data_IF_682983897131
#
_entry.id   IF_682983897131
#
_cell.length_a   1.000
_cell.length_b   1.000
_cell.length_c   1.000
_cell.angle_alpha   90.00
_cell.angle_beta   90.00
_cell.angle_gamma   90.00
#
_symmetry.space_group_name_H-M   'P 1'
#
loop_
_entity.id
_entity.type
_entity.pdbx_description
1 polymer ?
#
# COMPACT_ATOMS: atom_id res chain seq x y z
N UNK A 1 -64.42 -19.48 11.62
CA UNK A 1 -63.28 -18.11 11.02
C UNK A 1 -62.29 -17.83 11.93
N UNK A 2 -61.22 -17.19 11.31
CA UNK A 2 -59.95 -16.53 12.11
C UNK A 2 -58.71 -17.98 12.57
N UNK A 3 -58.13 -18.41 11.37
CA UNK A 3 -56.90 -18.26 10.98
C UNK A 3 -55.95 -18.76 12.44
N UNK A 4 -55.00 -19.84 11.76
CA UNK A 4 -53.84 -20.24 12.09
C UNK A 4 -52.83 -19.12 12.15
N UNK A 5 -52.55 -19.09 12.90
CA UNK A 5 -50.53 -18.57 13.16
C UNK A 5 -49.13 -19.50 14.05
N UNK A 6 -49.07 -19.86 13.08
CA UNK A 6 -47.75 -21.12 12.96
C UNK A 6 -46.78 -20.15 14.24
N UNK A 7 -46.18 -21.16 15.25
CA UNK A 7 -45.14 -21.04 15.86
C UNK A 7 -43.68 -21.16 14.88
N UNK A 8 -43.34 -20.00 14.56
CA UNK A 8 -42.03 -20.12 13.84
C UNK A 8 -40.79 -19.49 14.64
N UNK A 9 -40.14 -20.60 15.47
CA UNK A 9 -38.75 -19.40 15.75
C UNK A 9 -38.19 -19.46 14.66
N UNK A 10 -38.59 -17.84 14.48
CA UNK A 10 -37.12 -17.16 13.34
C UNK A 10 -35.94 -17.30 14.41
N UNK A 11 -35.52 -18.37 13.88
CA UNK A 11 -33.70 -18.51 13.85
C UNK A 11 -32.94 -17.31 13.06
N UNK A 12 -33.32 -16.03 13.40
CA UNK A 12 -32.38 -15.21 13.11
C UNK A 12 -30.79 -15.27 12.94
N UNK A 13 -30.42 -15.93 11.43
CA UNK A 13 -29.05 -16.01 11.56
C UNK A 13 -29.00 -14.56 10.98
N UNK A 14 -27.93 -13.60 11.74
CA UNK A 14 -26.98 -12.55 11.65
C UNK A 14 -26.09 -13.34 11.22
N UNK A 15 -26.14 -14.08 9.65
CA UNK A 15 -24.83 -14.01 8.92
C UNK A 15 -24.44 -12.67 8.82
N UNK A 16 -23.22 -12.37 9.64
CA UNK A 16 -22.52 -10.87 8.95
C UNK A 16 -22.01 -11.57 8.02
N UNK A 17 -22.53 -10.68 6.86
CA UNK A 17 -21.92 -10.48 5.92
C UNK A 17 -20.22 -10.01 6.39
N UNK A 18 -19.52 -10.78 6.80
CA UNK A 18 -18.19 -10.70 6.72
C UNK A 18 -18.03 -11.11 5.10
N UNK A 19 -18.43 -10.54 4.45
CA UNK A 19 -17.66 -10.59 3.19
C UNK A 19 -16.31 -10.60 3.13
N UNK A 20 -15.83 -11.66 3.27
CA UNK A 20 -13.87 -11.76 3.22
C UNK A 20 -13.34 -10.35 2.42
N UNK A 21 -12.83 -9.39 3.22
CA UNK A 21 -12.62 -8.40 3.07
C UNK A 21 -11.05 -8.50 1.90
N UNK A 22 -11.77 -8.39 1.15
CA UNK A 22 -10.99 -8.87 -0.49
C UNK A 22 -9.91 -8.26 -0.09
N UNK A 23 -8.61 -9.18 -0.01
CA UNK A 23 -7.95 -8.64 0.77
C UNK A 23 -7.34 -7.87 -0.23
N UNK A 24 -7.27 -6.23 0.69
CA UNK A 24 -7.40 -4.74 -0.17
C UNK A 24 -5.59 -4.92 -0.63
N UNK A 25 -5.65 -5.50 -1.94
CA UNK A 25 -4.15 -5.23 -2.08
C UNK A 25 -3.87 -4.02 -2.23
N UNK A 26 -2.82 -3.63 -1.87
CA UNK A 26 -2.35 -1.67 -1.68
C UNK A 26 -1.43 -1.64 -3.20
N UNK A 27 -1.89 -0.58 -3.45
CA UNK A 27 -1.68 0.01 -4.84
C UNK A 27 0.28 -0.08 -5.06
N UNK A 28 0.66 -0.76 -5.97
CA UNK A 28 1.97 -1.19 -5.96
C UNK A 28 2.79 0.11 -7.19
N UNK A 29 3.24 0.49 -7.04
CA UNK A 29 4.68 1.69 -7.05
C UNK A 29 4.52 1.26 -8.83
N UNK A 30 4.42 2.34 -9.49
CA UNK A 30 4.57 2.06 -10.90
C UNK A 30 6.26 3.07 -11.49
N UNK A 31 7.21 2.39 -11.04
CA UNK A 31 8.44 3.00 -11.69
C UNK A 31 8.63 3.14 -13.35
N UNK A 32 8.34 4.69 -13.40
CA UNK A 32 8.98 4.84 -15.11
C UNK A 32 10.36 4.88 -14.75
N UNK A 33 10.85 4.45 -16.43
CA UNK A 33 12.10 4.56 -16.63
C UNK A 33 11.94 4.59 -18.33
N UNK A 34 11.97 6.32 -18.16
CA UNK A 34 12.13 6.79 -20.10
C UNK A 34 10.75 6.39 -20.76
N UNK A 35 10.59 5.67 -21.69
CA UNK A 35 9.39 5.32 -22.47
C UNK A 35 9.11 3.57 -21.76
N UNK A 36 9.39 3.07 -20.79
CA UNK A 36 8.84 1.89 -19.96
C UNK A 36 8.43 2.10 -18.76
N UNK A 37 7.94 1.19 -18.41
CA UNK A 37 7.60 0.72 -16.74
C UNK A 37 9.02 0.05 -16.77
N UNK A 38 9.71 0.35 -15.60
CA UNK A 38 10.22 -0.90 -14.90
C UNK A 38 9.89 -2.13 -14.37
N UNK A 39 10.32 -3.04 -14.57
CA UNK A 39 9.14 -4.13 -13.70
C UNK A 39 10.28 -5.06 -13.55
N UNK A 40 9.77 -6.51 -12.07
CA UNK A 40 10.46 -7.25 -11.42
C UNK A 40 11.06 -8.44 -12.98
N UNK A 41 12.30 -8.42 -12.98
CA UNK A 41 13.24 -9.12 -13.63
C UNK A 41 14.25 -8.61 -14.92
N UNK A 42 13.52 -7.32 -14.81
CA UNK A 42 14.06 -6.51 -15.85
C UNK A 42 16.04 -6.44 -15.47
N UNK A 43 16.63 -6.46 -15.83
CA UNK A 43 18.11 -6.01 -15.63
C UNK A 43 18.44 -5.33 -16.10
N UNK A 44 18.47 -4.42 -17.09
CA UNK A 44 18.38 -3.39 -18.43
C UNK A 44 17.57 -3.06 -19.17
N UNK A 45 17.61 -1.72 -20.12
CA UNK A 45 16.91 -1.71 -21.16
C UNK A 45 17.88 -1.26 -22.21
N UNK A 46 17.01 -1.42 -23.45
CA UNK A 46 17.55 -0.97 -24.70
C UNK A 46 17.01 -0.16 -25.47
N UNK A 47 18.07 0.96 -25.71
CA UNK A 47 17.37 2.07 -26.80
C UNK A 47 17.76 2.39 -27.63
N UNK A 48 16.40 1.85 -29.23
CA UNK A 48 17.32 1.84 -30.61
C UNK A 48 17.67 3.02 -30.96
N UNK A 49 18.72 3.42 -31.42
CA UNK A 49 19.01 4.06 -31.98
C UNK A 49 19.09 4.68 -33.67
N UNK A 50 19.10 3.21 -34.31
CA UNK A 50 19.11 2.98 -35.59
C UNK A 50 17.91 1.66 -35.96
N UNK A 51 17.44 1.80 -36.69
CA UNK A 51 16.14 0.49 -37.26
C UNK A 51 17.08 -0.50 -37.26
N UNK A 52 16.75 -1.42 -36.27
CA UNK A 52 17.30 -2.72 -35.59
C UNK A 52 15.91 -3.80 -35.68
N UNK A 53 16.68 -5.30 -36.42
CA UNK A 53 16.12 -6.28 -36.51
C UNK A 53 15.68 -6.94 -35.13
N UNK A 54 14.63 -7.49 -34.72
CA UNK A 54 14.53 -8.19 -33.32
C UNK A 54 14.36 -9.86 -33.95
N UNK A 55 14.84 -10.61 -32.94
CA UNK A 55 15.00 -11.91 -33.66
C UNK A 55 14.73 -12.76 -32.65
N UNK A 56 13.87 -14.10 -33.04
CA UNK A 56 13.33 -14.93 -31.70
C UNK A 56 14.52 -15.52 -31.83
N UNK A 57 15.27 -16.53 -31.13
CA UNK A 57 16.43 -17.59 -31.16
C UNK A 57 15.85 -19.22 -30.25
N UNK A 58 15.83 -19.83 -31.28
CA UNK A 58 15.40 -21.44 -31.71
C UNK A 58 16.06 -22.27 -30.43
N UNK A 59 16.05 -23.45 -30.28
CA UNK A 59 16.85 -24.48 -29.38
C UNK A 59 17.75 -24.72 -30.03
N UNK A 60 18.23 -24.40 -31.28
CA UNK A 60 19.62 -24.74 -31.97
C UNK A 60 20.51 -23.19 -32.13
N UNK A 61 20.60 -21.99 -31.57
CA UNK A 61 20.36 -20.90 -31.37
C UNK A 61 20.42 -20.03 -32.89
N UNK A 62 19.60 -20.70 -33.72
CA UNK A 62 19.51 -19.92 -34.72
C UNK A 62 18.52 -18.63 -34.60
N UNK A 63 18.95 -17.54 -35.35
CA UNK A 63 17.80 -16.56 -35.47
C UNK A 63 17.22 -16.58 -36.15
N UNK A 64 16.22 -16.07 -35.76
CA UNK A 64 15.42 -16.04 -37.09
C UNK A 64 14.61 -14.48 -37.24
N UNK A 65 14.72 -13.26 -37.93
CA UNK A 65 13.81 -12.33 -37.67
C UNK A 65 12.47 -12.33 -37.70
N UNK A 66 11.87 -11.55 -36.56
CA UNK A 66 10.64 -10.75 -36.29
C UNK A 66 9.92 -10.08 -36.67
N UNK A 67 10.24 -8.59 -36.93
CA UNK A 67 10.18 -7.41 -37.36
C UNK A 67 11.69 -6.21 -37.15
N UNK A 68 11.28 -5.62 -37.53
CA UNK A 68 12.25 -4.47 -37.69
C UNK A 68 11.88 -3.59 -36.28
N UNK A 69 12.60 -3.25 -35.27
CA UNK A 69 12.55 -2.22 -34.06
C UNK A 69 12.95 -0.51 -34.96
N UNK A 70 12.28 0.13 -34.81
CA UNK A 70 11.91 1.89 -35.09
C UNK A 70 13.02 2.44 -33.86
N UNK A 71 13.88 3.04 -34.64
CA UNK A 71 14.41 4.36 -34.02
C UNK A 71 13.45 5.16 -32.87
N UNK A 72 14.42 5.23 -31.59
CA UNK A 72 13.66 5.56 -30.71
C UNK A 72 12.65 4.92 -29.52
N UNK A 73 12.32 3.48 -30.13
CA UNK A 73 11.83 2.92 -29.19
C UNK A 73 12.64 2.14 -27.98
N UNK A 74 12.26 1.81 -26.93
CA UNK A 74 12.90 1.60 -26.16
C UNK A 74 12.08 -0.12 -25.27
N UNK A 75 12.87 -0.85 -25.08
CA UNK A 75 12.51 -2.12 -24.34
C UNK A 75 13.55 -2.60 -23.20
N UNK A 76 12.52 -3.09 -22.26
CA UNK A 76 13.24 -3.95 -21.30
C UNK A 76 13.89 -5.05 -21.58
N UNK A 77 15.29 -5.06 -20.25
CA UNK A 77 15.76 -6.18 -20.86
C UNK A 77 15.65 -7.35 -19.69
N UNK A 78 15.45 -8.54 -20.07
CA UNK A 78 15.28 -9.95 -18.93
C UNK A 78 16.61 -10.60 -19.00
N UNK A 79 16.94 -10.37 -20.33
CA UNK A 79 18.25 -11.24 -20.11
C UNK A 79 19.85 -10.85 -20.95
N UNK A 80 20.86 -11.36 -20.49
CA UNK A 80 22.05 -11.04 -21.38
C UNK A 80 23.02 -12.39 -21.69
N UNK A 81 22.52 -12.55 -23.27
CA UNK A 81 24.03 -13.53 -23.64
C UNK A 81 24.61 -13.70 -23.81
N UNK A 82 25.60 -14.06 -24.17
CA UNK A 82 26.81 -14.11 -25.27
C UNK A 82 27.66 -15.70 -25.93
N UNK A 83 27.31 -15.69 -27.15
CA UNK A 83 27.94 -16.70 -27.59
C UNK A 83 29.11 -16.19 -28.70
N UNK A 84 29.47 -17.03 -29.33
CA UNK A 84 30.14 -17.10 -29.90
C UNK A 84 30.36 -16.25 -31.43
N UNK A 85 29.33 -17.01 -31.61
CA UNK A 85 28.31 -17.08 -33.26
C UNK A 85 27.49 -15.64 -33.76
N UNK A 86 26.92 -14.91 -32.54
CA UNK A 86 26.25 -13.74 -32.61
C UNK A 86 26.64 -12.89 -31.22
N UNK A 87 28.06 -12.72 -30.71
CA UNK A 87 27.92 -11.74 -30.18
C UNK A 87 27.21 -11.76 -28.98
N UNK A 88 26.83 -10.24 -28.61
CA UNK A 88 25.69 -10.29 -27.23
C UNK A 88 24.45 -9.96 -27.79
N UNK A 89 23.60 -11.30 -26.60
CA UNK A 89 22.12 -10.13 -27.34
C UNK A 89 21.10 -10.17 -26.36
N UNK A 90 20.81 -9.11 -26.23
CA UNK A 90 19.76 -8.56 -25.03
C UNK A 90 18.38 -9.61 -25.16
N UNK A 91 17.73 -10.11 -24.43
CA UNK A 91 16.44 -10.96 -24.53
C UNK A 91 15.79 -9.96 -23.97
N UNK A 92 14.63 -9.62 -24.83
CA UNK A 92 13.14 -8.57 -24.61
C UNK A 92 12.17 -9.02 -24.21
N UNK A 93 12.05 -10.72 -23.74
CA UNK A 93 11.10 -11.45 -22.78
C UNK A 93 10.49 -12.19 -24.06
N UNK A 94 9.65 -13.27 -24.22
CA UNK A 94 9.10 -14.15 -25.17
C UNK A 94 9.74 -15.01 -26.00
N UNK A 95 11.47 -15.05 -25.18
CA UNK A 95 12.56 -15.55 -26.45
C UNK A 95 12.95 -15.00 -27.77
N UNK A 96 12.13 -13.43 -27.27
CA UNK A 96 12.96 -12.29 -28.49
C UNK A 96 14.19 -11.54 -28.01
N UNK A 97 15.21 -11.26 -29.25
CA UNK A 97 16.49 -10.92 -28.87
C UNK A 97 16.58 -9.81 -29.89
N UNK A 98 17.51 -8.88 -29.05
CA UNK A 98 18.36 -7.86 -30.09
C UNK A 98 19.93 -7.79 -29.79
N UNK A 99 20.17 -7.71 -31.09
CA UNK A 99 22.16 -7.81 -31.32
C UNK A 99 22.63 -6.33 -30.63
N UNK A 100 23.67 -6.63 -29.46
CA UNK A 100 24.34 -5.73 -28.99
C UNK A 100 25.44 -5.19 -30.81
N UNK A 101 24.77 -3.57 -31.16
CA UNK A 101 25.88 -2.97 -31.89
C UNK A 101 25.45 -1.79 -31.71
N UNK A 102 26.57 -1.04 -32.09
CA UNK A 102 26.13 0.82 -32.57
C UNK A 102 24.84 1.17 -32.86
N UNK A 103 24.04 0.27 -33.26
CA UNK A 103 22.28 0.71 -33.79
C UNK A 103 21.40 1.28 -32.33
N UNK A 104 22.33 0.61 -30.97
CA UNK A 104 21.29 0.52 -29.58
C UNK A 104 22.31 1.29 -28.65
N UNK A 105 21.63 1.54 -27.46
CA UNK A 105 22.53 1.98 -26.12
C UNK A 105 21.45 0.86 -25.15
N UNK A 106 22.49 -0.02 -24.62
CA UNK A 106 22.12 -0.48 -23.56
C UNK A 106 22.43 0.30 -22.11
N UNK A 107 21.17 0.33 -21.01
CA UNK A 107 21.32 0.87 -19.73
C UNK A 107 20.73 0.24 -18.60
N UNK A 108 21.74 -0.15 -17.28
CA UNK A 108 20.91 -0.78 -16.30
C UNK A 108 20.22 0.44 -15.31
N UNK A 109 19.15 0.14 -14.31
CA UNK A 109 18.16 0.78 -13.84
C UNK A 109 19.31 1.17 -12.69
N UNK A 110 18.56 2.06 -11.92
CA UNK A 110 19.60 2.77 -10.48
C UNK A 110 18.99 1.78 -9.65
N UNK A 111 20.19 1.72 -8.78
CA UNK A 111 19.80 1.05 -7.29
C UNK A 111 17.84 1.40 -6.94
N UNK A 112 17.95 2.88 -6.36
CA UNK A 112 16.82 3.10 -6.30
C UNK A 112 15.68 2.59 -6.93
N UNK A 113 15.47 3.17 -8.44
CA UNK A 113 14.78 2.35 -9.28
C UNK A 113 14.16 0.71 -9.15
N UNK A 114 15.37 -0.01 -8.62
CA UNK A 114 15.19 -1.38 -8.45
C UNK A 114 14.65 -1.39 -7.01
N UNK A 115 14.90 -0.91 -6.18
CA UNK A 115 14.65 -0.95 -4.93
C UNK A 115 12.58 -0.85 -4.85
N UNK A 116 12.13 0.31 -5.55
CA UNK A 116 10.96 0.79 -5.61
C UNK A 116 9.92 -0.32 -6.66
N UNK A 117 10.70 -0.89 -7.31
CA UNK A 117 9.92 -2.51 -7.84
C UNK A 117 9.32 -3.22 -7.25
N UNK A 118 7.86 -3.22 -7.87
CA UNK A 118 6.86 -4.47 -6.57
C UNK A 118 6.86 -3.52 -5.39
N UNK A 119 7.15 -2.56 -4.79
CA UNK A 119 6.79 -1.92 -3.97
C UNK A 119 5.61 -1.70 -3.40
N UNK A 120 4.49 -1.74 -2.35
CA UNK A 120 3.38 -0.91 -2.22
C UNK A 120 3.58 0.41 -1.88
N UNK A 121 2.70 1.49 -2.01
CA UNK A 121 1.98 2.53 -1.39
C UNK A 121 0.79 2.28 -0.60
N UNK A 122 1.25 3.17 0.64
CA UNK A 122 0.87 3.25 1.55
C UNK A 122 0.44 4.26 2.25
N UNK A 123 -0.53 5.32 3.21
CA UNK A 123 -0.54 6.47 3.87
C UNK A 123 -0.77 5.53 5.26
N UNK A 124 0.14 6.58 6.10
CA UNK A 124 0.42 6.65 7.49
C UNK A 124 -0.86 7.01 8.32
N UNK A 125 -1.21 6.24 9.28
CA UNK A 125 -2.40 6.43 10.02
C UNK A 125 -1.38 6.80 11.88
N UNK A 126 -1.31 7.92 12.02
CA UNK A 126 -1.05 8.21 13.32
C UNK A 126 0.75 8.19 13.67
N UNK A 127 1.36 7.90 12.66
CA UNK A 127 2.74 7.87 12.58
C UNK A 127 4.03 8.03 13.79
N UNK A 128 3.74 8.25 14.75
CA UNK A 128 4.26 8.15 16.29
C UNK A 128 5.71 8.16 16.79
N UNK A 129 5.86 6.64 16.16
CA UNK A 129 6.33 5.39 16.36
C UNK A 129 7.50 5.28 15.46
N UNK A 130 7.85 6.28 14.81
CA UNK A 130 8.76 6.10 13.32
C UNK A 130 10.21 6.66 13.06
N UNK A 131 10.84 5.72 13.85
CA UNK A 131 12.53 5.69 14.12
C UNK A 131 13.30 6.27 12.32
N UNK A 132 14.07 7.18 12.32
CA UNK A 132 14.77 7.21 11.41
C UNK A 132 16.25 6.91 11.52
N UNK A 133 17.36 6.39 10.34
CA UNK A 133 18.39 6.13 10.02
C UNK A 133 19.14 5.90 11.83
N UNK A 134 19.11 6.74 12.43
CA UNK A 134 19.94 6.82 13.67
C UNK A 134 18.83 6.65 15.33
N UNK A 135 17.94 5.92 14.90
CA UNK A 135 17.12 5.62 16.13
C UNK A 135 16.64 7.09 16.67
N UNK A 136 16.74 7.88 15.96
CA UNK A 136 15.65 8.93 16.37
C UNK A 136 14.43 9.17 16.10
N UNK A 137 13.50 9.14 17.06
CA UNK A 137 12.37 9.19 16.82
C UNK A 137 11.57 10.28 16.19
N UNK A 138 10.93 10.55 14.86
CA UNK A 138 10.78 11.46 14.37
C UNK A 138 8.79 12.01 13.85
N UNK A 139 8.74 13.16 14.13
CA UNK A 139 7.29 13.05 13.72
C UNK A 139 6.94 13.68 12.36
N UNK A 140 6.35 12.14 11.77
CA UNK A 140 5.93 12.29 10.13
C UNK A 140 4.76 12.15 10.34
N UNK A 141 3.27 12.86 9.30
CA UNK A 141 2.23 13.47 9.21
C UNK A 141 1.39 12.57 9.02
N UNK A 142 0.28 12.53 10.10
CA UNK A 142 -1.12 11.83 9.50
C UNK A 142 -1.20 11.91 8.05
N UNK A 143 -1.75 10.38 7.83
CA UNK A 143 -2.29 10.42 6.00
C UNK A 143 -1.30 10.51 5.25
N UNK A 144 0.21 10.98 5.34
CA UNK A 144 1.02 11.24 4.37
C UNK A 144 1.70 9.82 3.93
N UNK A 145 1.75 9.77 2.40
CA UNK A 145 1.93 8.67 1.34
C UNK A 145 3.24 8.44 1.59
N UNK A 146 3.31 7.29 1.51
CA UNK A 146 4.82 6.13 1.71
C UNK A 146 4.77 5.10 0.98
N UNK A 147 6.34 4.22 0.58
CA UNK A 147 6.30 3.42 -0.02
C UNK A 147 6.81 2.59 0.89
N UNK A 148 5.98 1.47 0.85
CA UNK A 148 6.49 0.30 1.98
C UNK A 148 7.63 -0.22 1.80
N UNK A 149 8.36 -0.23 2.52
CA UNK A 149 10.11 -1.16 2.10
C UNK A 149 10.05 -2.70 2.16
N UNK A 150 9.41 -2.96 3.45
CA UNK A 150 9.35 -4.06 4.07
C UNK A 150 8.56 -4.28 5.66
N UNK A 151 7.83 -5.34 5.75
CA UNK A 151 7.10 -5.63 6.76
C UNK A 151 7.76 -7.16 7.10
N UNK A 152 8.84 -7.02 8.16
CA UNK A 152 9.08 -8.30 8.52
C UNK A 152 8.92 -8.60 9.73
N UNK A 153 8.74 -10.26 10.09
CA UNK A 153 8.05 -10.87 11.19
C UNK A 153 9.56 -10.52 12.40
N UNK A 154 9.56 -10.27 13.21
CA UNK A 154 10.65 -10.65 14.68
C UNK A 154 9.91 -11.90 14.73
N UNK A 155 11.55 -12.61 14.54
CA UNK A 155 11.63 -13.98 14.82
C UNK A 155 11.40 -14.48 16.37
N UNK A 156 10.95 -14.01 17.49
CA UNK A 156 11.10 -13.64 18.58
C UNK A 156 10.00 -13.28 19.44
N UNK A 157 9.29 -12.36 18.83
CA UNK A 157 7.99 -11.53 19.44
C UNK A 157 6.92 -11.70 18.07
N UNK A 158 5.48 -11.83 18.51
CA UNK A 158 4.42 -12.22 17.76
C UNK A 158 4.00 -10.46 16.88
N UNK A 159 5.08 -9.84 16.38
CA UNK A 159 5.08 -8.64 15.68
C UNK A 159 5.91 -8.41 14.60
N UNK A 160 5.55 -7.05 13.78
CA UNK A 160 6.69 -7.17 12.93
C UNK A 160 7.39 -5.43 13.06
N UNK A 161 8.68 -5.72 12.05
CA UNK A 161 9.41 -4.37 11.44
C UNK A 161 9.42 -4.15 10.38
N UNK A 162 8.39 -3.04 10.22
CA UNK A 162 8.29 -2.04 9.27
C UNK A 162 8.49 -0.86 8.91
N UNK A 163 9.38 -1.43 7.73
CA UNK A 163 10.34 -0.39 6.96
C UNK A 163 9.83 0.72 5.92
N UNK A 164 9.61 1.82 6.32
CA UNK A 164 8.70 2.50 5.06
C UNK A 164 10.12 3.70 4.26
N UNK A 165 9.64 4.50 3.40
CA UNK A 165 10.29 5.03 2.44
C UNK A 165 9.53 6.53 1.96
N UNK A 166 9.87 7.56 2.50
CA UNK A 166 9.54 9.30 1.90
C UNK A 166 10.35 9.90 1.41
N UNK A 167 10.29 10.11 0.21
CA UNK A 167 11.07 10.92 -0.27
C UNK A 167 12.09 10.02 -0.48
N UNK A 168 13.65 10.79 0.13
CA UNK A 168 14.70 9.81 -0.28
C UNK A 168 15.14 9.17 1.07
N UNK A 169 14.01 9.55 2.27
CA UNK A 169 14.66 8.83 3.82
C UNK A 169 13.52 8.02 4.14
N UNK A 170 14.40 7.07 4.53
CA UNK A 170 13.71 5.98 5.30
C UNK A 170 13.80 5.88 6.50
N UNK A 171 12.56 4.93 7.41
CA UNK A 171 12.09 5.01 8.35
C UNK A 171 11.05 3.99 9.44
N UNK A 172 11.45 3.73 10.23
CA UNK A 172 11.41 2.13 10.87
C UNK A 172 10.30 2.22 11.23
N UNK A 173 9.47 1.88 11.51
CA UNK A 173 8.34 1.19 13.20
C UNK A 173 8.56 0.18 13.24
N UNK A 174 9.15 -0.61 15.14
CA UNK A 174 9.58 -1.62 15.55
C UNK A 174 8.47 -2.09 16.00
N UNK A 175 8.06 -2.93 16.48
CA UNK A 175 7.10 -4.05 17.42
C UNK A 175 5.29 -3.86 17.14
N UNK A 176 5.32 -3.67 16.26
CA UNK A 176 4.00 -3.75 15.25
C UNK A 176 3.61 -5.12 15.65
N UNK A 177 2.06 -4.89 16.25
CA UNK A 177 1.67 -6.09 16.47
C UNK A 177 0.83 -6.33 14.95
N UNK A 178 1.23 -7.36 14.96
CA UNK A 178 1.07 -8.45 13.77
C UNK A 178 -0.44 -8.24 13.38
N UNK A 179 -1.62 -8.27 14.33
CA UNK A 179 -2.74 -8.27 13.81
C UNK A 179 -3.51 -6.57 14.06
N UNK A 180 -2.51 -5.72 14.47
CA UNK A 180 -3.06 -4.16 14.73
C UNK A 180 -2.18 -3.19 13.23
N UNK A 181 -2.02 -4.03 12.46
CA UNK A 181 -1.25 -3.44 11.38
C UNK A 181 -2.22 -1.95 10.63
N UNK A 182 -3.05 -1.91 10.39
CA UNK A 182 -4.06 -1.59 9.75
C UNK A 182 -4.15 -0.18 10.60
N UNK A 183 -3.85 -0.22 11.95
CA UNK A 183 -3.73 0.86 12.48
C UNK A 183 -2.46 1.82 12.27
N UNK A 184 -1.50 1.01 11.82
CA UNK A 184 -0.21 1.80 11.28
C UNK A 184 -0.51 2.79 10.27
N UNK A 185 -1.18 2.04 9.30
CA UNK A 185 -1.28 2.39 7.80
C UNK A 185 -2.31 2.09 6.96
N UNK A 186 -2.78 2.42 6.09
CA UNK A 186 -3.47 2.33 4.97
C UNK A 186 -3.14 1.60 3.26
N UNK A 187 -3.50 0.88 2.69
CA UNK A 187 -3.07 0.27 1.88
C UNK A 187 -3.88 1.17 0.32
N UNK A 188 -4.80 1.46 0.92
CA UNK A 188 -5.89 2.34 0.03
C UNK A 188 -5.93 3.79 0.41
N UNK A 189 -5.65 4.55 -1.19
CA UNK A 189 -5.41 6.35 -0.91
C UNK A 189 -6.54 6.76 -0.26
N UNK A 190 -7.12 7.41 1.07
CA UNK A 190 -8.20 7.68 1.80
C UNK A 190 -8.71 8.77 0.58
N UNK A 191 -8.42 9.41 0.52
CA UNK A 191 -8.78 10.52 -0.20
C UNK A 191 -9.65 10.53 -1.70
N UNK A 192 -9.34 9.30 -2.06
CA UNK A 192 -10.15 8.62 -3.01
C UNK A 192 -11.22 7.85 -3.10
N UNK A 193 -11.04 7.09 -1.48
CA UNK A 193 -11.88 5.69 -0.98
C UNK A 193 -13.17 6.93 -0.63
N UNK A 194 -12.80 7.65 0.25
CA UNK A 194 -13.71 8.22 1.13
C UNK A 194 -14.31 9.92 -0.13
N UNK A 195 -15.03 10.24 0.20
CA UNK A 195 -16.15 11.59 -0.47
C UNK A 195 -15.92 12.47 0.62
N UNK A 196 -15.24 12.93 1.35
CA UNK A 196 -15.30 13.84 2.95
C UNK A 196 -14.94 15.38 1.98
N UNK A 197 -15.79 16.42 2.87
CA UNK A 197 -15.36 17.64 2.30
C UNK A 197 -14.19 18.27 2.73
N UNK A 198 -13.48 19.44 2.21
CA UNK A 198 -11.94 19.61 2.27
C UNK A 198 -11.82 20.45 3.59
N UNK A 199 -13.20 21.08 4.66
CA UNK A 199 -13.20 21.24 6.19
C UNK A 199 -12.93 19.95 7.05
N UNK A 200 -13.83 18.43 6.58
CA UNK A 200 -13.61 17.52 6.87
C UNK A 200 -12.17 17.09 7.18
N UNK A 201 -11.49 16.78 5.54
CA UNK A 201 -9.78 16.41 5.60
C UNK A 201 -9.05 17.73 6.02
N UNK A 202 -9.28 18.81 6.12
CA UNK A 202 -8.67 19.31 7.07
C UNK A 202 -8.16 19.16 8.43
N UNK A 203 -9.19 18.44 9.36
CA UNK A 203 -9.51 18.34 10.46
C UNK A 203 -8.65 17.22 10.88
N UNK A 204 -8.77 16.31 10.04
CA UNK A 204 -8.28 14.82 9.64
C UNK A 204 -6.76 15.16 9.83
N UNK A 205 -6.01 15.48 8.50
CA UNK A 205 -4.97 16.01 8.22
C UNK A 205 -4.13 16.96 9.87
N UNK A 206 -4.68 16.95 10.82
CA UNK A 206 -4.60 18.41 11.48
C UNK A 206 -4.72 17.13 12.49
N UNK A 207 -5.07 15.95 13.17
CA UNK A 207 -5.86 14.94 13.65
C UNK A 207 -6.28 16.10 15.13
N UNK A 208 -7.45 16.62 14.23
CA UNK A 208 -8.61 17.18 15.03
C UNK A 208 -9.96 16.22 14.80
N UNK A 209 -10.43 16.43 15.79
CA UNK A 209 -11.93 15.84 15.82
C UNK A 209 -12.91 17.26 16.35
N UNK A 210 -14.30 16.59 15.21
CA UNK A 210 -15.44 17.48 15.81
C UNK A 210 -16.49 17.28 16.12
N UNK A 211 -17.68 17.53 16.93
CA UNK A 211 -19.14 16.99 16.95
C UNK A 211 -19.74 16.82 15.05
N UNK A 212 -20.32 15.97 14.79
CA UNK A 212 -20.65 15.26 13.57
C UNK A 212 -19.89 14.98 12.92
N UNK A 213 -18.84 14.64 13.14
CA UNK A 213 -18.22 13.32 12.19
C UNK A 213 -18.40 12.37 12.60
N UNK A 214 -18.56 11.45 11.23
CA UNK A 214 -18.96 9.82 11.53
C UNK A 214 -17.51 8.97 12.40
N UNK A 215 -17.23 7.98 12.79
CA UNK A 215 -16.70 6.60 12.78
C UNK A 215 -15.25 6.80 12.11
N UNK A 216 -15.34 6.30 10.75
CA UNK A 216 -14.28 6.68 9.65
C UNK A 216 -13.37 7.71 9.83
N UNK A 217 -14.07 8.75 10.22
CA UNK A 217 -13.41 10.26 9.80
C UNK A 217 -12.16 10.40 11.26
N UNK A 218 -13.05 10.04 12.56
CA UNK A 218 -12.19 10.17 13.42
C UNK A 218 -11.06 8.70 13.39
N UNK A 219 -11.70 8.16 12.79
CA UNK A 219 -10.72 6.58 12.80
C UNK A 219 -9.05 7.35 12.19
N UNK A 220 -9.35 7.90 11.01
CA UNK A 220 -8.75 8.76 10.42
C UNK A 220 -8.05 9.74 10.52
N UNK A 221 -8.81 10.62 11.57
CA UNK A 221 -7.83 11.64 12.57
C UNK A 221 -6.89 11.04 13.82
N UNK A 222 -7.45 10.60 14.81
CA UNK A 222 -6.85 10.14 15.69
C UNK A 222 -6.79 8.38 15.92
N UNK A 223 -6.79 7.74 14.62
CA UNK A 223 -6.75 6.11 14.89
C UNK A 223 -7.44 5.25 16.00
N UNK A 224 -7.35 3.85 16.36
CA UNK A 224 -7.95 3.23 16.58
C UNK A 224 -7.65 4.01 18.18
N UNK A 225 -9.16 3.53 18.90
CA UNK A 225 -8.96 3.80 20.09
C UNK A 225 -8.18 2.50 21.32
N UNK A 226 -8.21 2.90 22.38
CA UNK A 226 -7.44 1.84 22.97
C UNK A 226 -8.04 0.98 23.61
N UNK A 227 -9.64 1.39 23.69
CA UNK A 227 -10.44 0.74 24.31
C UNK A 227 -12.08 0.87 24.45
N UNK A 228 -12.88 0.32 23.56
CA UNK A 228 -14.43 1.01 23.30
C UNK A 228 -15.25 -0.06 24.39
N UNK A 229 -16.64 1.00 24.72
CA UNK A 229 -17.76 0.32 25.12
C UNK A 229 -18.96 0.51 24.02
N UNK A 230 -19.57 -0.27 24.00
CA UNK A 230 -20.70 0.02 22.82
C UNK A 230 -21.87 -0.91 23.88
N UNK A 231 -23.20 0.10 23.39
CA UNK A 231 -24.11 -0.30 23.85
C UNK A 231 -25.69 -0.33 22.28
N UNK A 232 -26.19 -1.41 21.65
CA UNK A 232 -26.65 -1.29 20.60
C UNK A 232 -28.30 -2.21 20.91
N UNK A 233 -29.26 -1.42 20.25
CA UNK A 233 -30.57 -1.92 20.39
C UNK A 233 -31.18 -1.80 19.04
N UNK A 234 -32.37 -2.28 19.02
CA UNK A 234 -33.20 -1.93 17.72
C UNK A 234 -33.60 -0.45 17.40
N UNK A 235 -33.35 0.55 18.17
CA UNK A 235 -33.44 1.90 18.44
C UNK A 235 -32.30 2.63 18.28
N UNK A 236 -31.38 2.58 18.78
CA UNK A 236 -30.21 3.02 19.61
C UNK A 236 -28.74 2.71 19.22
N UNK A 237 -27.85 2.85 18.67
CA UNK A 237 -26.55 2.87 19.13
C UNK A 237 -25.58 3.65 19.40
N UNK A 238 -24.61 3.54 20.73
CA UNK A 238 -24.18 4.01 21.52
C UNK A 238 -22.86 3.70 21.73
N UNK A 239 -22.11 4.36 21.52
CA UNK A 239 -20.31 3.79 21.29
C UNK A 239 -19.50 4.91 21.74
N UNK A 240 -18.72 4.57 23.06
CA UNK A 240 -17.45 5.42 24.06
C UNK A 240 -16.69 4.34 23.24
N UNK A 241 -15.24 5.32 22.61
CA UNK A 241 -14.35 5.64 22.08
C UNK A 241 -12.87 5.67 23.33
N UNK A 242 -11.84 4.86 24.33
CA UNK A 242 -11.61 5.69 25.24
C UNK A 242 -9.95 5.72 24.45
N UNK A 243 -9.47 7.15 24.60
CA UNK A 243 -8.16 6.98 23.95
C UNK A 243 -6.99 7.65 25.70
N UNK A 244 -5.91 6.92 25.42
CA UNK A 244 -5.14 7.00 26.52
C UNK A 244 -4.94 6.31 27.93
N UNK A 245 -4.26 6.41 28.55
CA UNK A 245 -4.22 6.03 29.97
C UNK A 245 -5.10 6.77 31.25
N UNK A 246 -6.22 5.69 31.32
CA UNK A 246 -7.06 5.92 32.40
C UNK A 246 -6.73 5.95 33.70
N UNK A 247 -5.41 5.50 34.21
CA UNK A 247 -4.60 5.27 35.50
C UNK A 247 -3.96 6.71 35.60
N UNK A 248 -3.43 7.07 34.67
CA UNK A 248 -2.59 8.32 34.95
C UNK A 248 -3.48 9.86 34.55
N UNK A 249 -4.85 9.52 34.59
CA UNK A 249 -5.50 10.43 34.27
C UNK A 249 -5.83 11.62 33.26
N UNK A 250 -5.43 10.76 32.06
CA UNK A 250 -5.25 11.53 30.54
C UNK A 250 -6.08 10.92 29.72
N UNK A 251 -6.98 10.12 30.29
CA UNK A 251 -7.62 9.60 29.03
C UNK A 251 -8.91 10.55 28.32
N UNK A 252 -9.33 10.59 27.22
CA UNK A 252 -10.18 11.47 26.86
C UNK A 252 -11.40 10.39 25.73
N UNK A 253 -12.64 10.38 25.93
CA UNK A 253 -13.99 9.46 26.07
C UNK A 253 -14.37 10.74 25.01
N UNK A 254 -14.38 9.42 23.63
CA UNK A 254 -15.11 10.37 22.83
C UNK A 254 -16.58 9.00 22.45
N UNK A 255 -17.88 10.40 22.42
CA UNK A 255 -19.29 9.55 22.43
C UNK A 255 -19.85 9.59 21.48
N UNK A 256 -20.13 8.32 20.47
CA UNK A 256 -20.87 8.57 19.40
C UNK A 256 -22.41 8.20 19.62
N UNK A 257 -22.90 8.76 18.72
CA UNK A 257 -24.67 8.05 18.79
C UNK A 257 -24.81 7.83 17.87
N UNK A 258 -25.29 6.37 17.01
CA UNK A 258 -25.74 6.06 15.33
C UNK A 258 -24.43 6.22 14.78
N UNK A 259 -23.26 6.26 15.24
CA UNK A 259 -21.94 6.09 14.61
C UNK A 259 -21.52 7.93 14.46
N UNK A 260 -22.02 8.77 15.04
CA UNK A 260 -21.56 9.99 14.38
C UNK A 260 -20.98 10.47 16.04
N UNK A 261 -19.95 10.99 16.03
CA UNK A 261 -19.69 11.75 17.10
C UNK A 261 -20.24 13.09 18.13
N UNK A 262 -20.87 13.03 18.68
CA UNK A 262 -21.61 13.68 19.28
C UNK A 262 -21.23 15.01 20.60
N UNK A 263 -20.17 14.53 21.29
CA UNK A 263 -19.62 14.93 22.50
C UNK A 263 -17.75 14.32 22.88
N UNK A 264 -17.04 14.96 23.69
CA UNK A 264 -16.06 14.20 24.57
C UNK A 264 -15.94 14.63 25.86
N UNK A 265 -15.00 13.81 26.85
CA UNK A 265 -14.69 14.37 27.94
C UNK A 265 -13.05 13.94 28.09
N UNK A 266 -12.17 14.53 28.57
CA UNK A 266 -11.25 14.75 29.13
C UNK A 266 -11.23 14.87 30.83
N UNK A 267 -10.31 13.80 31.31
CA UNK A 267 -10.06 13.65 32.83
C UNK A 267 -8.42 14.06 32.95
#
# INVERSE_FOLDING_TARGET
MKKIFSLLPVLLMIAVLFSPLDSAHAEKIIVKWGKITLKEGHIGKVIINKDTQLYKLDKDNKLTSVRTLKKGEEFGVYSKKTDKTHGILYGLGSSQFVKDSKSLTYQTPSKEKKELVGKERIWLRNPDFYENNKGEIVDLKNLQEAVLISSEKNSELSSLNIKIKIEDKYFTYQYVDESFIEASYLTKNPFKTFKFSDTIWNLIKNEEVQTGMNMDQVLLSWGYPDDLNSYDSDYIAIEQWIYGDILDGGAIYLYFDNGILTSWQEF
#
